data_IF_606368114687
#
_entry.id   IF_606368114687
#
_cell.length_a   1.000
_cell.length_b   1.000
_cell.length_c   1.000
_cell.angle_alpha   90.00
_cell.angle_beta   90.00
_cell.angle_gamma   90.00
#
_symmetry.space_group_name_H-M   'P 1'
#
loop_
_entity.id
_entity.type
_entity.pdbx_description
1 polymer ?
#
# COMPACT_ATOMS: atom_id res chain seq x y z
N UNK A 1 -18.74 49.22 -12.25
CA UNK A 1 -18.42 48.48 -12.93
C UNK A 1 -17.12 48.10 -13.16
N UNK A 2 -16.47 46.76 -12.74
CA UNK A 2 -14.76 46.79 -12.59
C UNK A 2 -15.27 45.26 -12.37
N UNK A 3 -15.45 43.68 -13.12
CA UNK A 3 -15.59 42.57 -12.46
C UNK A 3 -14.75 41.87 -12.24
N UNK A 4 -14.66 41.14 -10.86
CA UNK A 4 -13.11 40.57 -10.35
C UNK A 4 -13.97 39.19 -11.15
N UNK A 5 -13.02 38.54 -12.00
CA UNK A 5 -12.61 37.52 -12.60
C UNK A 5 -11.46 36.65 -12.74
N UNK A 6 -10.58 36.50 -11.81
CA UNK A 6 -9.34 35.92 -12.15
C UNK A 6 -9.32 34.48 -11.20
N UNK A 7 -9.85 33.70 -11.91
CA UNK A 7 -10.03 32.28 -11.16
C UNK A 7 -9.05 31.67 -12.71
N UNK A 8 -8.35 31.76 -12.58
CA UNK A 8 -7.13 30.78 -13.45
C UNK A 8 -7.29 28.71 -13.33
N UNK A 9 -8.06 28.93 -14.27
CA UNK A 9 -8.59 27.78 -14.32
C UNK A 9 -7.67 26.56 -14.37
N UNK A 10 -7.39 25.92 -12.72
CA UNK A 10 -6.07 25.33 -12.92
C UNK A 10 -6.30 23.60 -13.55
N UNK A 11 -5.93 23.70 -14.59
CA UNK A 11 -6.08 22.02 -15.74
C UNK A 11 -4.98 21.28 -14.84
N UNK A 12 -5.96 20.07 -14.52
CA UNK A 12 -4.60 19.17 -13.81
C UNK A 12 -3.72 18.21 -15.29
N UNK A 13 -2.69 18.74 -14.99
CA UNK A 13 -1.44 18.04 -15.92
C UNK A 13 -2.00 16.45 -15.93
N UNK A 14 -2.04 15.54 -17.17
CA UNK A 14 -2.37 14.01 -16.56
C UNK A 14 -0.56 13.23 -16.67
N UNK A 15 -0.94 12.47 -16.25
CA UNK A 15 0.44 11.80 -16.33
C UNK A 15 1.32 11.18 -17.29
N UNK A 16 2.84 10.98 -17.12
CA UNK A 16 3.23 11.01 -18.34
C UNK A 16 3.55 9.66 -18.52
N UNK A 17 3.28 8.98 -19.51
CA UNK A 17 3.60 7.38 -19.77
C UNK A 17 4.96 6.51 -18.95
N UNK A 18 4.97 6.03 -18.70
CA UNK A 18 5.76 4.68 -18.27
C UNK A 18 6.20 3.99 -18.99
N UNK A 19 7.47 3.51 -20.65
CA UNK A 19 7.77 2.47 -21.12
C UNK A 19 8.23 1.38 -20.15
N UNK A 20 7.47 -0.05 -19.58
CA UNK A 20 8.25 -1.30 -19.12
C UNK A 20 7.45 -0.74 -17.52
N UNK A 21 7.08 0.11 -17.31
CA UNK A 21 6.39 -0.01 -15.47
C UNK A 21 5.42 -1.01 -15.11
N UNK A 22 5.49 -1.14 -13.92
CA UNK A 22 4.69 -2.01 -13.20
C UNK A 22 3.26 -1.82 -13.57
N UNK A 23 2.98 -2.82 -13.47
CA UNK A 23 1.50 -2.78 -14.06
C UNK A 23 0.40 -3.84 -12.97
N UNK A 24 -1.00 -3.41 -12.40
CA UNK A 24 -1.41 -4.12 -11.86
C UNK A 24 -1.96 -5.13 -12.42
N UNK A 25 -1.85 -6.36 -11.82
CA UNK A 25 -2.66 -7.52 -12.25
C UNK A 25 -4.38 -7.40 -12.68
N UNK A 26 -4.96 -6.90 -11.66
CA UNK A 26 -6.36 -6.47 -12.16
C UNK A 26 -6.61 -4.88 -12.95
N UNK A 27 -7.24 -5.50 -14.19
CA UNK A 27 -7.67 -4.56 -14.83
C UNK A 27 -8.70 -4.17 -14.59
N UNK A 28 -9.72 -4.67 -14.14
CA UNK A 28 -11.01 -3.75 -13.63
C UNK A 28 -11.26 -4.45 -11.92
N UNK A 29 -12.56 -3.39 -11.24
CA UNK A 29 -12.85 -4.22 -9.89
C UNK A 29 -12.03 -4.25 -9.00
N UNK A 30 -11.82 -5.03 -7.92
CA UNK A 30 -11.36 -4.93 -6.94
C UNK A 30 -9.93 -5.19 -7.08
N UNK A 31 -8.74 -4.95 -6.00
CA UNK A 31 -7.34 -5.41 -5.94
C UNK A 31 -6.79 -6.17 -5.17
N UNK A 32 -6.08 -7.18 -5.62
CA UNK A 32 -5.48 -7.99 -4.83
C UNK A 32 -6.93 -9.83 -5.04
N UNK A 33 -6.27 -10.58 -4.81
CA UNK A 33 -6.85 -11.72 -5.75
C UNK A 33 -6.98 -12.95 -4.34
N UNK A 34 -5.65 -12.79 -3.25
CA UNK A 34 -5.58 -13.11 -2.14
C UNK A 34 -6.45 -12.72 -0.69
N UNK A 35 -7.03 -13.39 -0.10
CA UNK A 35 -7.86 -13.12 1.08
C UNK A 35 -6.93 -12.01 1.91
N UNK A 36 -5.83 -11.77 1.98
CA UNK A 36 -4.87 -11.24 2.50
C UNK A 36 -4.43 -9.92 2.49
N UNK A 37 -4.88 -9.86 0.52
CA UNK A 37 -4.59 -8.37 -0.05
C UNK A 37 -5.86 -7.74 -0.13
N UNK A 38 -6.95 -8.57 -0.03
CA UNK A 38 -8.28 -8.16 0.07
C UNK A 38 -8.36 -7.14 1.00
N UNK A 39 -8.08 -8.09 2.25
CA UNK A 39 -8.04 -7.20 3.77
C UNK A 39 -6.97 -6.35 4.01
N UNK A 40 -5.89 -6.65 3.77
CA UNK A 40 -4.93 -5.29 3.23
C UNK A 40 -5.58 -3.72 2.66
N UNK A 41 -6.50 -4.24 1.44
CA UNK A 41 -7.04 -2.97 0.77
C UNK A 41 -7.77 -2.26 1.73
N UNK A 42 -8.94 -3.29 2.22
CA UNK A 42 -10.00 -2.89 3.59
C UNK A 42 -9.20 -2.00 4.18
N UNK A 43 -8.61 -2.10 4.97
CA UNK A 43 -8.02 -1.90 6.09
C UNK A 43 -7.39 -0.02 5.85
N UNK A 44 -6.58 -0.02 4.03
CA UNK A 44 -6.36 1.05 4.03
C UNK A 44 -7.46 2.06 3.19
N UNK A 45 -8.47 1.52 2.90
CA UNK A 45 -9.77 2.14 2.82
C UNK A 45 -10.57 2.36 4.33
N UNK A 46 -10.40 2.08 5.13
CA UNK A 46 -11.16 2.08 6.80
C UNK A 46 -10.40 3.42 7.35
N UNK A 47 -9.11 3.87 6.64
CA UNK A 47 -8.33 4.81 7.07
C UNK A 47 -8.72 6.18 6.53
N UNK A 48 -10.03 6.23 5.67
CA UNK A 48 -10.69 7.26 4.55
C UNK A 48 -9.79 8.08 3.62
N UNK A 49 -8.78 7.66 3.43
CA UNK A 49 -7.23 8.09 2.15
C UNK A 49 -8.16 8.57 1.13
N UNK A 50 -9.61 7.98 1.00
CA UNK A 50 -10.27 9.15 0.33
C UNK A 50 -9.97 9.01 -1.63
N UNK A 51 -10.43 9.83 -2.18
CA UNK A 51 -10.01 10.01 -3.53
C UNK A 51 -8.33 9.58 -3.82
N UNK A 52 -7.55 9.62 -2.89
CA UNK A 52 -6.50 9.43 -3.04
C UNK A 52 -6.11 7.56 -3.47
N UNK A 53 -6.65 6.79 -3.18
CA UNK A 53 -6.70 5.62 -3.08
C UNK A 53 -7.04 5.29 -4.54
N UNK A 54 -8.35 6.12 -5.12
CA UNK A 54 -8.97 6.00 -6.51
C UNK A 54 -7.47 6.18 -7.56
N UNK A 55 -7.05 7.31 -7.01
CA UNK A 55 -5.89 7.57 -8.39
C UNK A 55 -4.95 6.72 -8.23
N UNK A 56 -4.43 6.36 -7.16
CA UNK A 56 -3.60 5.19 -7.04
C UNK A 56 -3.60 3.81 -7.79
N UNK A 57 -4.87 3.60 -7.65
CA UNK A 57 -5.87 2.31 -8.61
C UNK A 57 -5.22 2.67 -10.31
N UNK A 58 -5.64 3.45 -10.29
CA UNK A 58 -5.63 4.62 -11.79
C UNK A 58 -4.48 4.40 -12.07
N UNK A 59 -3.41 4.89 -11.47
CA UNK A 59 -1.71 4.52 -11.85
C UNK A 59 -1.35 3.24 -11.89
N UNK A 60 -1.22 2.51 -11.04
CA UNK A 60 -0.98 0.93 -10.93
C UNK A 60 -1.54 0.41 -12.07
N UNK A 61 -3.05 0.65 -12.64
CA UNK A 61 -3.51 -0.18 -13.77
C UNK A 61 -3.00 0.54 -14.88
N UNK A 62 -2.22 1.88 -14.94
CA UNK A 62 -1.87 2.33 -16.24
C UNK A 62 -0.25 1.67 -16.55
N UNK A 63 0.00 1.41 -15.24
CA UNK A 63 1.88 0.93 -15.26
C UNK A 63 2.75 2.26 -15.08
N UNK A 64 2.41 3.07 -13.78
CA UNK A 64 2.99 4.38 -14.03
C UNK A 64 3.82 4.13 -12.82
N UNK A 65 4.03 2.80 -12.38
CA UNK A 65 5.27 2.30 -11.26
C UNK A 65 6.52 2.01 -11.74
N UNK A 66 7.25 2.85 -12.22
CA UNK A 66 8.31 2.12 -12.75
C UNK A 66 9.43 1.85 -12.22
N UNK A 67 9.51 1.77 -10.83
CA UNK A 67 10.06 0.78 -10.20
C UNK A 67 9.66 0.44 -8.58
N UNK A 68 9.68 -0.27 -7.73
CA UNK A 68 9.16 -0.88 -6.65
C UNK A 68 10.52 -1.55 -6.22
N UNK A 69 10.39 -1.54 -4.81
CA UNK A 69 11.57 -1.81 -4.08
C UNK A 69 11.16 -2.05 -2.56
N UNK A 70 11.09 -3.67 -1.86
CA UNK A 70 10.36 -4.02 -0.77
C UNK A 70 11.69 -4.18 0.25
N UNK A 71 11.76 -3.63 1.46
CA UNK A 71 12.36 -3.79 2.47
C UNK A 71 11.64 -4.04 3.73
N UNK A 72 12.68 -4.54 4.66
CA UNK A 72 11.68 -4.93 6.01
C UNK A 72 11.15 -3.74 6.53
N UNK A 73 9.67 -3.49 7.05
CA UNK A 73 9.13 -2.47 7.10
C UNK A 73 9.10 -1.30 6.31
N UNK A 74 9.78 -1.28 5.46
CA UNK A 74 9.56 -0.48 4.38
C UNK A 74 9.70 -0.47 2.90
N UNK A 75 8.56 -0.26 1.87
CA UNK A 75 8.24 0.01 0.59
C UNK A 75 8.58 1.30 0.05
N UNK A 76 9.83 0.84 -0.84
CA UNK A 76 9.90 2.52 -1.66
C UNK A 76 9.40 2.20 -3.48
N UNK A 77 9.10 3.15 -3.50
CA UNK A 77 8.08 2.89 -4.98
C UNK A 77 9.09 4.68 -6.08
N UNK A 78 9.07 4.50 -7.38
CA UNK A 78 9.00 5.56 -8.52
C UNK A 78 7.92 5.98 -9.05
N UNK A 79 6.79 6.62 -8.72
CA UNK A 79 6.17 6.64 -9.52
C UNK A 79 5.33 8.15 -10.53
N UNK A 80 5.60 7.68 -11.51
CA UNK A 80 5.58 8.44 -12.64
C UNK A 80 4.00 9.23 -12.70
N UNK A 81 4.19 10.35 -12.55
CA UNK A 81 3.32 11.57 -12.87
C UNK A 81 3.12 12.28 -13.84
N UNK A 82 2.16 13.61 -13.65
CA UNK A 82 2.60 14.97 -14.16
C UNK A 82 4.02 15.52 -14.63
N UNK A 83 4.84 15.38 -13.45
CA UNK A 83 6.50 15.61 -13.68
C UNK A 83 7.14 15.07 -14.65
N UNK A 84 8.24 15.93 -15.10
CA UNK A 84 9.18 15.05 -16.13
C UNK A 84 10.00 14.17 -15.53
N UNK A 85 9.97 14.15 -13.55
CA UNK A 85 11.01 12.91 -13.06
C UNK A 85 9.67 12.22 -12.09
N UNK A 86 9.70 10.86 -12.29
CA UNK A 86 9.03 10.23 -11.17
C UNK A 86 8.90 10.58 -9.79
N UNK A 87 7.58 10.77 -8.93
CA UNK A 87 7.81 10.86 -7.84
C UNK A 87 8.67 9.96 -6.92
N UNK A 88 8.92 10.26 -5.76
CA UNK A 88 9.39 8.93 -4.97
C UNK A 88 8.25 8.80 -3.79
N UNK A 89 8.02 7.58 -3.30
CA UNK A 89 6.93 7.56 -2.51
C UNK A 89 7.59 6.20 -1.65
N UNK A 90 7.44 6.93 -0.45
CA UNK A 90 7.32 5.62 0.39
C UNK A 90 6.49 5.26 1.56
N UNK A 91 6.15 4.26 1.64
CA UNK A 91 5.24 3.86 3.15
C UNK A 91 6.05 2.69 3.83
N UNK A 92 6.28 2.85 5.16
CA UNK A 92 6.71 2.74 6.12
C UNK A 92 5.04 1.70 7.11
N UNK A 93 5.81 0.42 7.60
CA UNK A 93 5.21 -0.03 8.78
C UNK A 93 5.96 -0.20 10.02
N UNK A 94 5.41 -0.49 11.28
CA UNK A 94 6.61 -0.45 12.45
C UNK A 94 6.88 -2.42 12.14
N UNK A 95 7.90 -3.04 11.88
CA UNK A 95 8.73 -3.99 11.88
C UNK A 95 8.54 -4.56 13.35
N UNK A 96 8.13 -5.95 13.08
CA UNK A 96 8.31 -7.03 14.71
C UNK A 96 9.70 -6.37 14.72
N UNK A 97 9.57 -6.70 15.83
CA UNK A 97 10.97 -6.71 16.97
C UNK A 97 11.56 -8.65 17.18
N UNK A 98 12.49 -8.64 16.95
CA UNK A 98 13.10 -10.15 17.54
C UNK A 98 12.07 -10.67 18.70
N UNK A 99 12.00 -10.28 20.06
CA UNK A 99 11.21 -10.60 20.55
C UNK A 99 9.86 -10.94 20.14
N UNK A 100 9.13 -10.18 19.59
CA UNK A 100 7.71 -10.70 18.94
C UNK A 100 7.93 -11.24 17.97
N UNK A 101 8.72 -11.65 16.71
CA UNK A 101 9.00 -12.76 16.09
C UNK A 101 9.12 -14.02 16.67
N UNK A 102 9.73 -14.38 17.84
CA UNK A 102 9.86 -14.98 18.51
C UNK A 102 8.39 -16.14 19.08
N UNK A 103 7.71 -14.84 19.21
CA UNK A 103 6.08 -14.86 20.44
C UNK A 103 5.82 -15.63 19.09
N UNK A 104 5.45 -14.94 17.87
CA UNK A 104 4.87 -15.17 16.96
C UNK A 104 4.78 -16.45 15.99
N UNK A 105 6.13 -16.62 16.27
CA UNK A 105 6.85 -18.22 15.81
C UNK A 105 6.65 -19.12 16.79
N UNK A 106 6.58 -19.34 18.01
CA UNK A 106 5.84 -20.29 18.84
C UNK A 106 3.85 -20.51 18.64
N UNK A 107 3.41 -18.83 18.29
CA UNK A 107 2.21 -19.23 18.41
C UNK A 107 1.71 -20.11 17.08
N UNK A 108 2.62 -19.50 15.96
CA UNK A 108 2.12 -20.38 14.57
C UNK A 108 2.92 -21.79 14.81
N UNK A 109 3.76 -22.01 15.32
CA UNK A 109 4.89 -23.75 15.61
C UNK A 109 3.34 -24.62 16.59
N UNK A 110 2.38 -23.66 17.37
CA UNK A 110 1.41 -24.81 18.22
C UNK A 110 0.51 -25.79 16.77
N UNK A 111 -0.15 -24.92 15.47
CA UNK A 111 -0.51 -25.84 14.55
C UNK A 111 0.16 -25.86 13.40
N UNK A 112 0.45 -27.48 12.81
CA UNK A 112 1.22 -27.94 11.70
C UNK A 112 0.79 -27.30 10.84
N UNK A 113 -0.67 -26.89 10.96
CA UNK A 113 -1.34 -26.39 9.44
C UNK A 113 -1.14 -25.24 9.01
N UNK A 114 -0.40 -24.15 9.98
CA UNK A 114 0.01 -23.07 9.71
C UNK A 114 1.34 -22.97 8.67
N UNK A 115 2.52 -23.84 9.57
CA UNK A 115 4.47 -23.73 9.39
C UNK A 115 3.69 -24.42 7.30
N UNK A 116 2.80 -25.55 7.14
CA UNK A 116 2.87 -26.07 5.75
C UNK A 116 2.24 -25.41 5.12
N UNK A 117 1.28 -24.60 5.49
CA UNK A 117 0.14 -23.81 4.09
C UNK A 117 1.35 -22.62 3.98
N UNK A 118 2.33 -21.81 5.06
CA UNK A 118 2.94 -20.82 4.53
C UNK A 118 4.49 -21.27 3.90
N UNK A 119 4.79 -22.48 3.98
CA UNK A 119 6.04 -23.24 3.39
C UNK A 119 5.54 -23.66 1.72
N UNK A 120 4.07 -23.64 1.64
CA UNK A 120 3.66 -23.54 0.64
C UNK A 120 3.14 -22.33 0.23
N UNK A 121 3.80 -21.46 0.50
CA UNK A 121 3.93 -19.73 -0.27
C UNK A 121 2.33 -19.77 -0.06
N UNK A 122 0.84 -20.03 0.82
CA UNK A 122 -0.28 -19.90 1.11
C UNK A 122 -0.18 -19.52 2.46
N UNK A 123 -0.95 -17.87 3.12
CA UNK A 123 -1.46 -17.67 3.85
C UNK A 123 -2.73 -18.14 4.47
N UNK A 124 -2.46 -18.63 5.37
CA UNK A 124 -4.11 -19.37 6.30
C UNK A 124 -4.82 -18.19 6.82
N UNK A 125 -5.84 -18.57 6.17
CA UNK A 125 -7.11 -17.48 6.86
C UNK A 125 -7.09 -17.00 7.44
N UNK A 126 -6.39 -17.86 9.04
CA UNK A 126 -6.87 -18.12 10.66
C UNK A 126 -5.33 -17.81 10.94
N UNK A 127 -4.63 -17.10 9.98
CA UNK A 127 -2.98 -16.46 10.54
C UNK A 127 -3.23 -15.31 11.75
N UNK A 128 -4.70 -14.42 11.58
CA UNK A 128 -4.61 -13.13 12.36
C UNK A 128 -5.15 -13.81 13.88
N UNK A 129 -5.36 -15.15 14.03
CA UNK A 129 -5.35 -15.52 15.54
C UNK A 129 -4.58 -15.82 15.89
N UNK A 130 -3.16 -16.02 15.21
CA UNK A 130 -1.95 -16.38 16.39
C UNK A 130 -1.36 -15.05 15.85
N UNK A 131 -0.94 -14.11 15.25
CA UNK A 131 -1.07 -12.91 15.85
C UNK A 131 -1.52 -12.37 16.84
N UNK A 132 -3.09 -12.49 17.26
CA UNK A 132 -4.05 -12.01 18.21
C UNK A 132 -3.52 -12.57 19.56
N UNK A 133 -3.03 -13.88 19.29
CA UNK A 133 -2.32 -15.33 20.34
C UNK A 133 -1.07 -14.29 20.83
N UNK A 134 -0.27 -13.71 20.21
CA UNK A 134 0.86 -13.00 20.44
C UNK A 134 1.23 -12.05 21.03
N UNK A 135 -0.37 -10.89 20.95
CA UNK A 135 -0.50 -9.82 21.39
C UNK A 135 0.23 -8.86 20.14
N UNK A 136 -0.05 -9.16 19.18
CA UNK A 136 0.10 -8.66 17.99
C UNK A 136 -0.90 -8.57 16.93
N UNK A 137 -0.49 -7.36 15.83
CA UNK A 137 -1.73 -7.62 14.96
C UNK A 137 -0.99 -7.59 13.34
N UNK A 138 -1.26 -8.45 12.32
CA UNK A 138 -1.21 -8.52 10.87
C UNK A 138 -1.37 -7.46 10.29
N UNK A 139 -1.88 -6.25 10.33
CA UNK A 139 -2.28 -5.31 9.37
C UNK A 139 -2.10 -4.22 10.61
N UNK A 140 -2.30 -3.09 9.51
CA UNK A 140 -2.33 -1.80 10.72
C UNK A 140 -3.52 -1.60 11.02
N UNK A 141 -3.51 -1.18 12.46
CA UNK A 141 -4.69 -1.04 13.34
C UNK A 141 -5.23 0.38 13.09
N UNK A 142 -4.24 1.08 13.10
CA UNK A 142 -4.53 3.23 12.81
C UNK A 142 -3.98 3.50 11.54
N UNK A 143 -4.22 4.69 11.42
CA UNK A 143 -3.69 5.28 10.15
C UNK A 143 -1.94 5.63 10.59
N UNK A 144 -1.77 6.31 12.09
CA UNK A 144 -0.37 6.73 12.74
C UNK A 144 0.40 5.12 12.55
N UNK A 145 -0.22 3.82 12.38
CA UNK A 145 0.22 2.50 12.01
C UNK A 145 1.72 2.31 10.80
N UNK A 146 1.33 3.50 9.76
CA UNK A 146 1.88 3.99 8.23
C UNK A 146 2.46 5.29 8.09
N UNK A 147 3.86 5.22 7.70
CA UNK A 147 4.15 6.06 7.81
C UNK A 147 4.16 6.01 6.25
N UNK A 148 4.17 7.56 5.76
CA UNK A 148 3.71 7.67 3.93
C UNK A 148 4.76 9.02 3.65
N UNK A 149 5.10 8.94 2.66
CA UNK A 149 5.91 10.17 2.25
C UNK A 149 5.63 10.00 0.49
N UNK A 150 5.30 10.94 0.09
CA UNK A 150 5.47 10.95 -1.41
C UNK A 150 5.81 12.89 -2.01
N UNK A 151 6.98 12.57 -2.89
CA UNK A 151 7.78 13.92 -3.47
C UNK A 151 6.80 14.51 -4.22
N UNK A 152 5.53 14.34 -4.32
CA UNK A 152 4.52 15.08 -5.17
C UNK A 152 4.39 16.24 -4.98
N UNK A 153 4.12 17.28 -5.72
CA UNK A 153 3.83 18.68 -5.30
C UNK A 153 2.61 19.00 -4.58
N UNK A 154 1.76 18.02 -4.23
CA UNK A 154 0.82 17.99 -4.03
C UNK A 154 0.67 17.94 -2.32
N UNK A 155 0.39 18.83 -1.57
CA UNK A 155 0.44 19.19 0.35
C UNK A 155 -0.06 17.87 0.65
N UNK A 156 -1.14 17.07 0.03
CA UNK A 156 -1.74 16.29 0.81
C UNK A 156 -0.49 14.77 0.39
N UNK A 157 -0.11 14.13 1.31
CA UNK A 157 0.55 12.89 0.94
C UNK A 157 -0.53 12.00 1.72
N UNK A 158 -0.56 11.05 1.19
CA UNK A 158 -1.88 9.85 1.21
C UNK A 158 -1.15 9.14 2.45
#
# INVERSE_FOLDING_TARGET
MGGWDYWDSFKPKPARAVKGGIKAQSKRGAFGESWWAKRWIAVLESFDIGSRLTRGRSYARRGQVAAIDIAEGSVKAKVQGSSPRPYSVTIKVTALLEADWKKLAQELSRQAIFSARLLAGEMPQEIEEAFTGAGLSLFPEKLRDLETNCSCPDWSNP
#
